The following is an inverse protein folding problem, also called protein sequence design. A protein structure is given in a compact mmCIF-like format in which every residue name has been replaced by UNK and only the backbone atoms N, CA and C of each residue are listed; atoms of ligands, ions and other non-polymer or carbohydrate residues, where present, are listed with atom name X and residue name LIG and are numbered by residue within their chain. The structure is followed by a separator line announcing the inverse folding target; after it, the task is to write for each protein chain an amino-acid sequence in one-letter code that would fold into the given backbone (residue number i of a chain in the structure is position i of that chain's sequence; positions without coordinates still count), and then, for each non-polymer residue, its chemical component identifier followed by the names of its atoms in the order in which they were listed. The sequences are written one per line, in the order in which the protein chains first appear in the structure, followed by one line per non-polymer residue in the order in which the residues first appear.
data_IF_500860116708
#
_entry.id   IF_500860116708
#
_cell.length_a   1.000
_cell.length_b   1.000
_cell.length_c   1.000
_cell.angle_alpha   90.00
_cell.angle_beta   90.00
_cell.angle_gamma   90.00
#
_symmetry.space_group_name_H-M   'P 1'
#
loop_
_entity.id
_entity.type
_entity.pdbx_description
1 polymer ?
#
# COMPACT_ATOMS: atom_id res chain seq x y z
N UNK A 1 35.69 17.71 -59.31
CA UNK A 1 35.35 17.93 -58.39
C UNK A 1 33.99 17.75 -58.47
N UNK A 2 33.20 16.83 -58.90
CA UNK A 2 31.46 16.55 -58.84
C UNK A 2 31.63 14.85 -58.43
N UNK A 3 32.03 14.89 -58.45
CA UNK A 3 32.11 13.10 -57.70
C UNK A 3 32.03 12.69 -56.38
N UNK A 4 32.77 13.34 -55.71
CA UNK A 4 32.85 13.16 -53.87
C UNK A 4 31.82 13.11 -52.99
N UNK A 5 30.75 14.65 -53.93
CA UNK A 5 29.54 14.57 -53.17
C UNK A 5 28.30 13.81 -52.98
N UNK A 6 28.79 12.53 -54.63
CA UNK A 6 27.91 11.80 -53.93
C UNK A 6 27.54 10.42 -53.57
N UNK A 7 28.93 10.05 -53.16
CA UNK A 7 29.29 9.39 -52.05
C UNK A 7 29.06 9.48 -50.82
N UNK A 8 28.83 10.46 -50.48
CA UNK A 8 28.59 11.03 -48.84
C UNK A 8 26.59 10.88 -48.66
N UNK A 9 25.87 10.86 -49.75
CA UNK A 9 24.46 10.51 -49.34
C UNK A 9 24.19 8.99 -49.80
N UNK A 10 25.40 8.32 -50.44
CA UNK A 10 24.48 6.72 -50.14
C UNK A 10 25.10 6.06 -49.20
N UNK A 11 25.89 6.86 -48.08
CA UNK A 11 26.75 5.90 -46.96
C UNK A 11 25.94 6.36 -45.73
N UNK A 12 24.70 7.78 -45.79
CA UNK A 12 24.05 7.71 -45.05
C UNK A 12 22.79 6.60 -44.79
N UNK A 13 22.65 6.29 -46.02
CA UNK A 13 21.51 5.58 -46.26
C UNK A 13 21.15 4.05 -45.57
N UNK A 14 22.87 3.19 -45.67
CA UNK A 14 23.24 2.36 -45.17
C UNK A 14 23.09 1.98 -43.87
N UNK A 15 23.75 2.85 -43.10
CA UNK A 15 23.50 3.08 -41.60
C UNK A 15 22.70 3.05 -41.27
N UNK A 16 21.01 3.20 -41.59
CA UNK A 16 19.91 3.14 -41.46
C UNK A 16 19.48 1.56 -41.42
N UNK A 17 19.99 0.94 -41.89
CA UNK A 17 19.04 -0.23 -42.41
C UNK A 17 19.77 -1.34 -41.12
N UNK A 18 20.65 -1.56 -40.68
CA UNK A 18 21.18 -2.45 -39.70
C UNK A 18 20.64 -1.69 -38.35
N UNK A 19 20.20 -1.38 -38.21
CA UNK A 19 19.37 -1.03 -36.60
C UNK A 19 17.91 -1.62 -36.49
N UNK A 20 17.22 -2.48 -37.42
CA UNK A 20 15.94 -3.30 -36.86
C UNK A 20 16.13 -4.52 -36.99
N UNK A 21 17.42 -5.13 -36.58
CA UNK A 21 16.86 -6.15 -36.46
C UNK A 21 17.89 -6.72 -35.07
N UNK A 22 16.60 -6.40 -34.09
CA UNK A 22 16.82 -6.46 -32.56
C UNK A 22 15.74 -6.74 -32.10
N UNK A 23 15.06 -8.24 -32.06
CA UNK A 23 14.30 -8.77 -31.45
C UNK A 23 12.58 -8.59 -31.73
N UNK A 24 12.72 -9.73 -32.40
CA UNK A 24 10.89 -9.71 -32.79
C UNK A 24 10.75 -11.19 -32.89
N UNK A 25 11.03 -11.68 -31.63
CA UNK A 25 9.93 -13.38 -30.72
C UNK A 25 10.30 -12.75 -29.35
N UNK A 26 9.02 -11.82 -28.63
CA UNK A 26 8.30 -12.89 -28.01
C UNK A 26 6.93 -12.04 -28.50
N UNK A 27 5.70 -11.98 -28.98
CA UNK A 27 4.49 -11.24 -29.04
C UNK A 27 3.50 -12.70 -28.34
N UNK A 28 3.35 -12.78 -27.29
CA UNK A 28 2.61 -13.50 -26.87
C UNK A 28 1.47 -12.70 -26.10
N UNK A 29 0.66 -12.36 -26.48
CA UNK A 29 -1.18 -12.41 -25.44
C UNK A 29 -1.12 -11.08 -24.87
N UNK A 30 -1.87 -10.39 -26.07
CA UNK A 30 -2.69 -9.70 -26.36
C UNK A 30 -4.25 -9.74 -25.48
N UNK A 31 -4.20 -10.38 -23.79
CA UNK A 31 -4.80 -10.36 -23.34
C UNK A 31 -5.27 -8.95 -22.80
N UNK A 32 -6.14 -8.21 -22.63
CA UNK A 32 -6.52 -7.00 -21.73
C UNK A 32 -6.67 -8.00 -20.05
N UNK A 33 -5.22 -7.61 -19.54
CA UNK A 33 -4.46 -7.31 -18.40
C UNK A 33 -4.91 -6.12 -17.68
N UNK A 34 -6.06 -5.79 -17.15
CA UNK A 34 -5.83 -5.11 -16.16
C UNK A 34 -5.63 -6.05 -15.04
N UNK A 35 -3.69 -5.50 -14.94
CA UNK A 35 -2.80 -6.04 -13.86
C UNK A 35 -3.55 -5.10 -12.48
N UNK A 36 -4.88 -5.69 -11.92
CA UNK A 36 -5.21 -5.83 -10.47
C UNK A 36 -4.03 -6.53 -9.95
N UNK A 37 -2.75 -5.92 -9.42
CA UNK A 37 -1.77 -7.25 -8.51
C UNK A 37 -2.28 -7.33 -7.46
N UNK A 38 -2.34 -8.70 -7.65
CA UNK A 38 -2.81 -9.95 -6.63
C UNK A 38 -2.29 -9.17 -5.15
N UNK A 39 -3.35 -9.00 -4.06
CA UNK A 39 -2.46 -8.98 -2.34
C UNK A 39 -1.87 -9.77 -2.51
N UNK A 40 -0.74 -9.94 -1.94
CA UNK A 40 0.28 -10.83 -0.99
C UNK A 40 0.65 -10.69 0.14
N UNK A 41 0.27 -11.16 1.01
CA UNK A 41 0.06 -11.16 2.29
C UNK A 41 1.52 -11.00 2.70
N UNK A 42 2.24 -12.04 2.30
CA UNK A 42 3.85 -12.47 2.55
C UNK A 42 4.37 -10.57 1.96
N UNK A 43 4.01 -9.59 1.30
CA UNK A 43 4.50 -8.61 0.71
C UNK A 43 3.96 -7.73 1.99
N UNK A 44 2.51 -7.50 1.92
CA UNK A 44 1.96 -6.14 2.33
C UNK A 44 1.41 -6.78 3.68
N UNK A 45 1.47 -7.59 4.71
CA UNK A 45 0.98 -8.14 5.61
C UNK A 45 -0.28 -8.74 5.40
N UNK A 46 -1.09 -9.17 6.76
CA UNK A 46 -2.96 -9.53 7.02
C UNK A 46 -2.93 -8.83 5.65
N UNK A 47 -4.52 -9.11 5.16
CA UNK A 47 -5.63 -8.61 4.47
C UNK A 47 -6.80 -7.86 5.40
N UNK A 48 -6.59 -8.74 6.50
CA UNK A 48 -8.17 -8.67 7.45
C UNK A 48 -7.53 -7.55 8.57
N UNK A 49 -8.35 -6.50 8.88
CA UNK A 49 -7.89 -5.13 9.56
C UNK A 49 -7.38 -5.98 10.97
N UNK A 50 -6.45 -5.90 11.55
CA UNK A 50 -6.44 -5.67 13.37
C UNK A 50 -7.32 -4.59 13.78
N UNK A 51 -8.32 -5.40 14.92
CA UNK A 51 -9.13 -4.28 15.54
C UNK A 51 -8.85 -4.36 16.98
N UNK A 52 -7.92 -3.49 17.42
CA UNK A 52 -8.20 -3.27 18.73
C UNK A 52 -9.51 -3.00 19.85
N UNK A 53 -9.43 -3.73 20.93
CA UNK A 53 -10.60 -3.81 22.05
C UNK A 53 -10.24 -3.19 23.40
N UNK A 54 -8.99 -2.62 23.59
CA UNK A 54 -8.50 -1.79 24.63
C UNK A 54 -7.48 -1.07 24.22
N UNK A 55 -7.04 0.39 25.15
CA UNK A 55 -8.00 0.83 26.16
C UNK A 55 -9.59 1.28 25.31
N UNK A 56 -9.71 1.28 24.50
CA UNK A 56 -10.97 1.87 23.68
C UNK A 56 -11.48 0.90 22.84
N UNK A 57 -12.49 -0.06 23.13
CA UNK A 57 -13.41 -0.34 22.09
C UNK A 57 -13.30 -0.17 20.56
N UNK A 58 -12.55 -1.01 19.91
CA UNK A 58 -12.79 -0.43 18.16
C UNK A 58 -12.17 0.22 17.83
N UNK A 59 -10.73 0.54 17.66
CA UNK A 59 -9.88 0.81 17.04
C UNK A 59 -9.17 0.43 15.59
N UNK A 60 -9.57 0.30 14.31
CA UNK A 60 -8.93 0.09 13.29
C UNK A 60 -7.53 0.09 12.88
N UNK A 61 -6.91 -1.01 12.29
CA UNK A 61 -5.70 -0.45 11.54
C UNK A 61 -5.67 -2.01 10.43
N UNK A 62 -5.24 -1.27 8.97
CA UNK A 62 -5.27 -1.94 7.77
C UNK A 62 -3.80 -1.92 7.47
N UNK A 63 -3.12 -3.25 7.22
CA UNK A 63 -1.35 -3.17 6.38
C UNK A 63 -1.59 -3.06 4.98
N UNK A 64 -2.45 -2.91 4.24
CA UNK A 64 -2.53 -2.56 2.73
C UNK A 64 -2.26 -1.16 2.95
N UNK A 65 -3.31 -0.19 3.87
CA UNK A 65 -2.75 1.37 3.41
C UNK A 65 -1.63 1.61 3.92
N UNK A 66 -0.91 1.05 4.85
CA UNK A 66 0.37 1.16 5.39
C UNK A 66 1.63 1.20 4.12
N UNK A 67 1.23 -0.62 3.85
CA UNK A 67 2.34 -1.19 3.52
C UNK A 67 2.08 -0.96 1.93
N UNK A 68 0.98 -1.42 1.44
CA UNK A 68 0.84 -1.09 -0.09
C UNK A 68 0.65 0.00 -0.64
N UNK A 69 0.11 1.02 -0.31
CA UNK A 69 -0.59 2.51 -0.53
C UNK A 69 0.33 3.58 -0.31
N UNK A 70 0.74 3.32 1.06
CA UNK A 70 1.85 4.05 1.51
C UNK A 70 3.70 3.80 1.37
N UNK A 71 3.68 2.37 0.78
CA UNK A 71 4.75 2.01 0.52
C UNK A 71 6.21 1.78 1.76
N UNK A 72 5.28 1.37 2.61
CA UNK A 72 6.09 0.98 3.95
C UNK A 72 6.13 -0.50 4.18
N UNK A 73 8.09 -0.77 4.85
CA UNK A 73 8.46 -1.64 4.75
C UNK A 73 7.61 -2.20 5.79
N UNK A 74 7.45 -3.29 6.11
CA UNK A 74 7.50 -4.38 7.37
C UNK A 74 8.24 -3.90 8.75
N UNK A 75 9.90 -3.51 8.67
CA UNK A 75 10.45 -2.95 9.07
C UNK A 75 10.21 -1.34 9.78
N UNK A 76 9.45 -0.51 8.76
CA UNK A 76 8.92 0.47 9.34
C UNK A 76 8.03 0.67 10.99
N UNK A 77 7.68 -0.74 10.90
CA UNK A 77 6.65 -0.99 12.41
C UNK A 77 7.22 -1.90 13.15
N UNK A 78 7.81 -3.10 12.45
CA UNK A 78 8.26 -4.03 13.76
C UNK A 78 9.46 -4.29 13.63
N UNK A 79 10.21 -4.84 14.50
CA UNK A 79 9.57 -4.73 16.53
C UNK A 79 9.44 -3.20 16.75
N UNK A 80 9.69 -2.38 16.83
CA UNK A 80 10.02 -1.40 17.27
C UNK A 80 8.91 -0.54 18.13
N UNK A 81 7.70 -0.66 16.87
CA UNK A 81 6.52 -0.10 17.04
C UNK A 81 5.30 -0.77 17.76
N UNK A 82 5.77 -1.62 16.90
CA UNK A 82 4.70 -2.88 17.50
C UNK A 82 5.38 -4.49 17.59
N UNK A 83 4.98 -5.35 18.39
CA UNK A 83 5.27 -6.73 18.33
C UNK A 83 4.82 -7.08 17.05
N UNK A 84 4.99 -8.16 15.99
CA UNK A 84 4.31 -8.68 14.66
C UNK A 84 3.15 -9.63 15.57
N UNK A 85 2.78 -9.76 16.87
CA UNK A 85 1.55 -10.31 17.37
C UNK A 85 0.53 -9.62 17.45
N UNK A 86 -0.75 -9.75 16.78
CA UNK A 86 -1.46 -8.65 16.94
C UNK A 86 -1.90 -8.92 18.18
N UNK A 87 -2.62 -7.42 19.14
CA UNK A 87 -2.86 -7.61 20.12
C UNK A 87 -2.12 -7.84 21.42
N UNK A 88 -0.94 -7.29 21.10
CA UNK A 88 -0.13 -7.18 22.51
C UNK A 88 0.51 -5.75 22.43
N UNK A 89 0.18 -4.99 21.53
CA UNK A 89 0.00 -3.33 21.75
C UNK A 89 -0.76 -3.07 22.72
N UNK A 90 -2.30 -3.82 22.72
CA UNK A 90 -2.95 -3.09 23.90
C UNK A 90 -3.20 -4.23 25.35
N UNK A 91 -2.45 -4.49 25.22
CA UNK A 91 -1.66 -5.08 26.73
C UNK A 91 -0.78 -3.88 27.42
N UNK A 92 -0.27 -3.41 26.58
CA UNK A 92 0.55 -2.56 27.42
C UNK A 92 0.04 -1.19 28.04
N UNK A 93 -0.17 -0.85 29.39
CA UNK A 93 -0.26 0.25 30.19
C UNK A 93 0.43 1.83 28.71
N UNK A 94 1.06 1.55 28.20
CA UNK A 94 1.06 3.07 27.53
C UNK A 94 0.57 3.00 26.27
N UNK A 95 -0.50 2.17 25.98
CA UNK A 95 -1.07 2.12 24.32
C UNK A 95 -2.02 3.35 24.93
N UNK A 96 -1.79 3.92 25.03
CA UNK A 96 -2.40 5.43 25.22
C UNK A 96 -2.33 6.46 23.75
N UNK A 97 -3.59 7.28 24.20
CA UNK A 97 -3.36 8.79 22.99
C UNK A 97 -2.56 9.32 23.31
N UNK A 98 -1.63 9.38 24.76
CA UNK A 98 -0.91 10.67 25.54
C UNK A 98 0.74 10.25 24.55
N UNK A 99 0.59 8.84 24.48
CA UNK A 99 2.08 8.29 24.29
C UNK A 99 1.95 8.61 22.56
N UNK A 100 1.01 8.17 21.97
CA UNK A 100 0.89 8.19 20.77
C UNK A 100 1.36 10.19 20.30
N UNK A 101 0.70 10.96 21.06
CA UNK A 101 1.56 12.13 20.82
C UNK A 101 3.03 12.29 21.72
N UNK A 102 3.42 11.61 22.19
CA UNK A 102 5.09 11.70 22.34
C UNK A 102 5.33 11.01 21.47
N UNK A 103 4.85 10.20 20.21
CA UNK A 103 5.67 9.70 18.96
C UNK A 103 5.56 8.40 18.79
N UNK A 104 5.11 8.08 19.87
CA UNK A 104 4.90 6.43 20.16
C UNK A 104 3.81 5.62 18.79
N UNK A 105 3.64 4.21 18.87
CA UNK A 105 2.59 3.63 18.21
C UNK A 105 2.47 4.23 17.32
N UNK A 106 0.93 4.47 17.02
CA UNK A 106 0.73 5.33 15.50
C UNK A 106 1.34 6.67 15.12
N UNK A 107 1.53 7.44 16.93
CA UNK A 107 1.67 8.76 16.72
C UNK A 107 3.37 8.81 16.20
N UNK A 108 4.50 7.79 15.88
CA UNK A 108 5.61 7.96 15.30
C UNK A 108 4.98 8.44 14.34
N UNK A 109 4.24 8.18 13.22
CA UNK A 109 3.39 8.91 11.85
C UNK A 109 2.85 9.50 12.09
N UNK A 110 1.82 9.21 12.80
CA UNK A 110 0.69 10.32 13.00
C UNK A 110 0.68 11.70 13.48
N UNK A 111 1.80 12.26 13.43
CA UNK A 111 2.44 13.43 13.88
C UNK A 111 1.83 14.89 13.39
N UNK A 112 1.56 14.70 12.48
CA UNK A 112 0.99 15.99 11.58
C UNK A 112 1.73 16.90 10.34
N UNK A 113 3.08 15.82 10.69
CA UNK A 113 4.29 16.32 9.75
C UNK A 113 4.23 15.02 8.48
N UNK A 114 4.42 13.71 8.77
CA UNK A 114 4.58 12.48 8.19
C UNK A 114 2.86 12.05 7.81
N UNK A 115 2.28 12.03 8.22
CA UNK A 115 0.70 11.69 8.28
C UNK A 115 -0.42 12.82 8.99
N UNK A 116 -1.33 12.86 8.83
CA UNK A 116 -2.41 13.43 9.41
C UNK A 116 -2.16 13.14 11.03
N UNK A 117 -2.14 14.43 12.18
CA UNK A 117 -2.12 14.46 13.27
C UNK A 117 -3.08 13.16 14.36
N UNK A 118 -2.80 12.30 15.18
CA UNK A 118 -3.73 11.38 16.09
C UNK A 118 -4.61 12.62 16.48
N UNK A 119 -4.62 13.67 16.81
CA UNK A 119 -5.37 14.71 17.97
C UNK A 119 -6.29 15.20 16.74
N UNK A 120 -6.61 15.09 15.25
CA UNK A 120 -6.94 15.66 14.76
C UNK A 120 -8.77 14.75 13.83
N UNK A 121 -8.48 13.56 13.62
CA UNK A 121 -9.45 13.00 12.59
C UNK A 121 -9.47 11.42 13.50
N UNK A 122 -10.09 11.52 14.67
CA UNK A 122 -10.42 10.73 15.40
C UNK A 122 -11.28 8.84 15.07
N UNK A 123 -12.17 9.44 14.28
CA UNK A 123 -13.27 8.87 13.31
C UNK A 123 -12.46 7.87 12.76
N UNK A 124 -11.28 8.23 11.76
CA UNK A 124 -10.46 7.27 10.85
C UNK A 124 -9.91 5.75 11.54
N UNK A 125 -9.36 6.16 12.94
CA UNK A 125 -8.93 4.43 13.36
C UNK A 125 -9.97 4.53 14.68
N UNK A 126 -10.97 5.17 14.96
CA UNK A 126 -11.69 5.25 16.39
C UNK A 126 -13.28 4.85 15.74
N UNK A 127 -13.48 3.51 15.05
CA UNK A 127 -14.87 3.48 14.40
C UNK A 127 -16.36 3.25 15.07
N UNK A 128 -15.98 2.73 16.43
CA UNK A 128 -16.79 2.60 17.49
C UNK A 128 -17.64 1.76 17.19
N UNK A 129 -18.30 1.55 18.07
CA UNK A 129 -19.56 -0.18 18.13
C UNK A 129 -20.32 -0.59 16.54
N UNK A 130 -20.44 0.69 16.12
CA UNK A 130 -21.29 0.69 14.56
C UNK A 130 -20.10 0.05 13.44
N UNK A 131 -19.21 1.15 13.86
CA UNK A 131 -17.94 0.53 12.91
C UNK A 131 -17.83 -0.88 12.84
N UNK A 132 -17.55 -1.18 14.46
CA UNK A 132 -17.18 -2.70 14.25
C UNK A 132 -18.01 -3.68 13.84
N UNK A 133 -19.39 -3.70 14.53
CA UNK A 133 -20.24 -4.69 14.17
C UNK A 133 -20.20 -4.56 12.45
N UNK A 134 -20.41 -3.61 11.73
CA UNK A 134 -20.14 -3.44 10.28
C UNK A 134 -18.82 -4.39 9.67
N UNK A 135 -17.51 -4.23 10.75
CA UNK A 135 -16.58 -4.94 10.13
C UNK A 135 -16.65 -6.67 10.27
N UNK A 136 -17.20 -6.90 11.57
CA UNK A 136 -17.42 -8.14 12.29
C UNK A 136 -18.22 -8.68 11.63
N UNK A 137 -19.58 -8.56 10.92
CA UNK A 137 -20.77 -8.98 10.44
C UNK A 137 -20.85 -9.14 9.21
N UNK A 138 -19.89 -8.40 8.57
CA UNK A 138 -19.99 -8.17 7.02
C UNK A 138 -18.40 -7.74 6.59
N UNK A 139 -17.43 -8.86 7.23
CA UNK A 139 -16.24 -8.72 6.78
C UNK A 139 -15.47 -7.61 5.47
N UNK A 140 -14.51 -6.98 4.82
CA UNK A 140 -14.44 -6.63 3.41
C UNK A 140 -13.99 -7.55 2.45
N UNK A 141 -14.39 -8.49 1.53
CA UNK A 141 -14.32 -9.34 0.75
C UNK A 141 -15.65 -10.57 0.77
N UNK A 142 -16.70 -9.98 1.35
CA UNK A 142 -18.02 -10.31 0.87
C UNK A 142 -18.37 -9.56 0.00
N UNK A 143 -18.80 -9.76 -1.24
CA UNK A 143 -19.16 -9.51 -2.36
C UNK A 143 -21.14 -9.58 -2.00
N UNK A 144 -21.69 -9.02 -1.26
CA UNK A 144 -23.20 -9.00 -0.78
C UNK A 144 -23.47 -7.42 -1.45
N UNK A 145 -24.54 -7.44 -2.54
CA UNK A 145 -25.40 -6.98 -2.62
C UNK A 145 -26.13 -5.66 -1.62
N UNK A 146 -25.64 -4.84 -1.88
CA UNK A 146 -26.56 -3.56 -1.29
C UNK A 146 -27.78 -3.46 -1.44
N UNK A 147 -28.34 -4.12 -1.12
CA UNK A 147 -29.97 -4.32 -0.51
C UNK A 147 -30.76 -3.50 0.54
N UNK A 148 -30.46 -1.67 0.10
CA UNK A 148 -31.99 -1.27 0.80
C UNK A 148 -31.46 -1.03 2.49
N UNK A 149 -31.59 0.63 2.73
CA UNK A 149 -32.78 1.24 3.58
C UNK A 149 -31.84 2.85 4.03
#
# INVERSE_FOLDING_TARGET
MKNILLLTLLGLFLLSAAILSANAENAENEGNITLEEEYDEDTYGPEEPIIWTRPVRSVVFYHKIHTMDAELDCDSCHDELFEMEAGVAEENDDFTMETLYEGGYCGACHDGETAFASNTRCTLCHIGVRGHARLTDNPPGNNQEEGHH
#
